data_IF_021484198475
#
_entry.id   IF_021484198475
#
_cell.length_a   1.000
_cell.length_b   1.000
_cell.length_c   1.000
_cell.angle_alpha   90.00
_cell.angle_beta   90.00
_cell.angle_gamma   90.00
#
_symmetry.space_group_name_H-M   'P 1'
#
loop_
_entity.id
_entity.type
_entity.pdbx_description
1 polymer ?
#
# COMPACT_ATOMS: atom_id res chain seq x y z
N UNK A 1 24.82 1.39 12.20
CA UNK A 1 25.53 1.70 11.03
C UNK A 1 26.61 0.91 11.03
N UNK A 2 27.00 0.71 9.65
CA UNK A 2 28.58 -0.30 9.55
C UNK A 2 29.79 0.13 9.61
N UNK A 3 30.69 -0.14 9.46
CA UNK A 3 31.90 0.47 9.72
C UNK A 3 32.93 -0.18 8.61
N UNK A 4 34.11 0.50 8.39
CA UNK A 4 34.92 -0.81 7.37
C UNK A 4 36.47 -0.31 8.27
N UNK A 5 37.43 -1.10 8.83
CA UNK A 5 38.45 -0.63 9.21
C UNK A 5 39.77 -0.45 7.71
N UNK A 6 39.97 1.12 8.19
CA UNK A 6 40.69 1.35 6.58
C UNK A 6 42.16 0.27 6.19
N UNK A 7 43.17 -0.22 7.43
CA UNK A 7 43.57 -1.00 6.73
C UNK A 7 43.79 -2.69 6.69
N UNK A 8 42.63 -3.31 7.48
CA UNK A 8 42.37 -4.71 7.68
C UNK A 8 41.24 -4.72 6.71
N UNK A 9 40.15 -3.94 6.29
CA UNK A 9 38.79 -4.35 4.98
C UNK A 9 37.80 -4.93 5.82
N UNK A 10 38.06 -5.20 6.98
CA UNK A 10 37.23 -5.94 8.19
C UNK A 10 36.20 -5.24 8.50
N UNK A 11 34.82 -5.25 8.08
CA UNK A 11 33.89 -4.88 8.47
C UNK A 11 32.79 -5.07 9.72
N UNK A 12 32.34 -4.37 10.22
CA UNK A 12 31.24 -3.99 11.65
C UNK A 12 30.39 -3.29 11.72
N UNK A 13 29.41 -3.82 12.47
CA UNK A 13 28.14 -2.85 12.80
C UNK A 13 28.26 -2.51 14.53
N UNK A 14 27.71 -1.19 14.24
CA UNK A 14 27.55 -0.61 15.55
C UNK A 14 25.90 -0.42 16.17
N UNK A 15 26.28 -1.19 16.96
CA UNK A 15 24.70 -1.39 17.89
C UNK A 15 24.20 -0.77 18.55
N UNK A 16 25.43 0.19 19.35
CA UNK A 16 25.32 0.93 20.54
C UNK A 16 26.40 1.84 20.18
N UNK A 17 26.50 2.80 21.29
CA UNK A 17 27.42 3.84 21.27
C UNK A 17 28.89 3.58 21.46
N UNK A 18 29.89 3.32 20.86
CA UNK A 18 31.33 3.04 21.15
C UNK A 18 31.58 1.41 20.70
N UNK A 19 30.28 0.91 20.54
CA UNK A 19 30.61 -0.94 20.43
C UNK A 19 30.70 -1.09 18.68
N UNK A 20 31.66 -2.01 18.91
CA UNK A 20 31.74 -2.58 17.14
C UNK A 20 31.43 -4.26 17.16
N UNK A 21 30.75 -4.58 16.52
CA UNK A 21 30.12 -6.11 16.48
C UNK A 21 30.98 -5.97 14.84
N UNK A 22 32.01 -7.09 14.86
CA UNK A 22 32.73 -7.62 13.74
C UNK A 22 31.59 -8.98 13.10
N UNK A 23 31.44 -8.50 12.07
CA UNK A 23 30.42 -8.92 10.61
C UNK A 23 31.61 -10.06 10.42
N UNK A 24 30.84 -11.62 10.64
CA UNK A 24 31.57 -13.10 10.51
C UNK A 24 32.28 -13.53 12.02
N UNK A 25 32.41 -13.14 12.87
CA UNK A 25 32.73 -13.31 13.93
C UNK A 25 31.97 -13.47 15.39
N UNK A 26 31.22 -12.19 14.90
CA UNK A 26 30.15 -11.41 16.16
C UNK A 26 31.52 -10.94 18.20
N UNK A 27 32.02 -11.00 17.24
CA UNK A 27 33.08 -10.31 18.56
C UNK A 27 32.85 -9.05 18.57
N UNK A 28 32.65 -8.20 19.84
CA UNK A 28 32.56 -6.94 20.31
C UNK A 28 33.34 -6.24 20.70
N UNK A 29 34.08 -5.38 20.13
CA UNK A 29 35.00 -4.40 20.39
C UNK A 29 34.36 -3.27 20.85
N UNK A 30 34.77 -2.91 22.16
CA UNK A 30 34.89 -1.30 22.51
C UNK A 30 35.60 -0.61 22.28
N UNK A 31 35.21 0.51 21.68
CA UNK A 31 36.25 1.65 20.91
C UNK A 31 35.94 2.98 21.32
N UNK A 32 37.00 3.49 21.31
CA UNK A 32 37.09 5.12 22.07
C UNK A 32 36.39 6.01 20.33
N UNK A 33 36.17 7.39 20.73
CA UNK A 33 36.03 8.15 19.28
C UNK A 33 37.07 8.60 18.78
N UNK A 34 38.07 8.21 19.24
CA UNK A 34 39.55 8.68 19.09
C UNK A 34 39.88 7.06 17.84
N UNK A 35 39.61 6.47 18.56
CA UNK A 35 40.01 4.96 17.60
C UNK A 35 38.94 4.55 16.70
N UNK A 36 37.91 5.21 17.08
CA UNK A 36 36.55 4.91 15.46
C UNK A 36 37.27 5.78 14.79
N UNK A 37 37.25 6.93 14.55
CA UNK A 37 37.60 8.13 13.39
C UNK A 37 39.42 7.83 13.23
N UNK A 38 40.05 6.96 13.79
CA UNK A 38 41.41 6.72 13.41
C UNK A 38 41.22 5.48 12.33
N UNK A 39 40.95 4.59 12.81
CA UNK A 39 40.86 3.36 12.02
C UNK A 39 39.27 2.87 11.57
N UNK A 40 38.42 3.26 11.75
CA UNK A 40 37.41 2.78 11.24
C UNK A 40 36.37 3.99 10.43
N UNK A 41 36.19 4.01 9.44
CA UNK A 41 35.34 4.70 8.32
C UNK A 41 33.59 4.10 8.13
N UNK A 42 33.11 5.03 8.75
CA UNK A 42 31.98 4.89 8.26
C UNK A 42 31.29 4.18 6.84
N UNK A 43 30.81 2.97 6.39
CA UNK A 43 30.48 2.88 4.95
C UNK A 43 29.06 3.63 5.52
N UNK A 44 28.85 4.90 4.27
CA UNK A 44 27.61 5.16 3.93
C UNK A 44 27.40 4.32 3.67
N UNK A 45 26.20 3.40 4.06
CA UNK A 45 25.48 2.26 3.25
C UNK A 45 25.11 3.70 1.95
N UNK A 46 25.34 2.44 0.77
CA UNK A 46 24.67 3.73 -0.20
C UNK A 46 23.22 4.10 -0.07
N UNK A 47 22.96 5.19 0.25
CA UNK A 47 21.53 5.84 0.34
C UNK A 47 21.33 4.86 -0.81
N UNK A 48 19.91 4.75 -1.32
CA UNK A 48 20.03 3.97 -3.05
C UNK A 48 19.90 5.87 -3.79
N UNK A 49 20.96 5.64 -4.11
CA UNK A 49 21.01 6.59 -5.26
C UNK A 49 19.42 7.04 -5.52
N UNK A 50 18.99 8.08 -5.07
CA UNK A 50 17.08 8.64 -5.38
C UNK A 50 16.72 7.66 -7.00
N UNK A 51 16.94 6.80 -7.30
CA UNK A 51 16.53 6.12 -8.44
C UNK A 51 15.50 6.90 -9.25
N UNK A 52 15.88 7.50 -10.26
CA UNK A 52 15.10 8.44 -11.35
C UNK A 52 13.82 8.11 -11.05
N UNK A 53 12.88 8.73 -10.60
CA UNK A 53 11.55 7.82 -10.67
C UNK A 53 10.96 7.47 -11.90
N UNK A 54 10.63 6.28 -12.14
CA UNK A 54 10.19 5.58 -13.07
C UNK A 54 9.05 5.88 -13.61
N UNK A 55 8.86 6.04 -15.09
CA UNK A 55 8.06 6.58 -15.40
C UNK A 55 6.77 6.05 -15.30
N UNK A 56 5.08 6.16 -15.06
CA UNK A 56 4.49 5.62 -15.22
C UNK A 56 3.63 5.01 -16.10
N UNK A 57 4.54 5.11 -17.39
CA UNK A 57 4.26 3.73 -18.14
C UNK A 57 4.91 2.50 -17.83
N UNK A 58 6.35 2.48 -17.61
CA UNK A 58 6.69 1.59 -16.95
C UNK A 58 6.68 0.38 -15.24
N UNK A 59 6.11 1.68 -14.46
CA UNK A 59 5.14 1.07 -13.27
C UNK A 59 4.63 0.01 -14.00
N UNK A 60 3.63 0.71 -14.70
CA UNK A 60 2.68 0.16 -15.04
C UNK A 60 2.70 -1.36 -15.71
N UNK A 61 3.77 -1.06 -16.82
CA UNK A 61 4.18 -2.47 -17.64
C UNK A 61 5.03 -3.37 -16.58
N UNK A 62 5.44 -2.94 -15.24
CA UNK A 62 6.35 -3.76 -14.57
C UNK A 62 5.14 -4.43 -13.81
N UNK A 63 4.13 -4.08 -13.33
CA UNK A 63 3.01 -4.38 -12.53
C UNK A 63 1.75 -5.47 -14.07
N UNK A 64 2.17 -5.17 -14.98
CA UNK A 64 1.69 -6.07 -15.99
C UNK A 64 2.28 -7.15 -16.41
N UNK A 65 3.47 -7.36 -16.06
CA UNK A 65 4.48 -8.78 -16.52
C UNK A 65 4.08 -8.74 -14.74
N UNK A 66 4.26 -8.46 -13.65
CA UNK A 66 3.70 -9.36 -12.59
C UNK A 66 2.15 -9.80 -12.13
N UNK A 67 1.57 -9.43 -12.70
CA UNK A 67 0.32 -10.03 -13.09
C UNK A 67 0.65 -11.43 -13.81
N UNK A 68 1.09 -11.35 -15.30
CA UNK A 68 0.85 -12.57 -15.97
C UNK A 68 2.17 -13.62 -15.21
N UNK A 69 3.01 -13.28 -14.53
CA UNK A 69 3.86 -14.07 -13.55
C UNK A 69 3.39 -15.00 -12.28
N UNK A 70 2.18 -14.00 -11.98
CA UNK A 70 1.58 -14.54 -10.64
C UNK A 70 -0.08 -15.58 -11.18
N UNK A 71 -0.43 -14.85 -12.22
CA UNK A 71 -1.04 -15.79 -13.42
C UNK A 71 -0.66 -17.21 -13.79
N UNK A 72 0.50 -16.95 -14.01
CA UNK A 72 1.39 -18.41 -14.45
C UNK A 72 1.28 -18.97 -13.36
N UNK A 73 1.88 -18.66 -12.07
CA UNK A 73 2.05 -19.55 -11.03
C UNK A 73 0.59 -20.12 -10.22
N UNK A 74 0.17 -19.00 -10.25
CA UNK A 74 -1.07 -19.24 -9.27
C UNK A 74 -2.44 -20.11 -9.23
N UNK A 75 -2.55 -19.46 -10.81
CA UNK A 75 -4.32 -19.28 -11.66
C UNK A 75 -3.83 -20.48 -12.99
N UNK A 76 -2.66 -21.04 -13.12
CA UNK A 76 -2.49 -21.92 -14.93
C UNK A 76 -2.93 -20.69 -16.16
N UNK A 77 -2.54 -19.39 -15.88
CA UNK A 77 -2.90 -18.23 -16.81
C UNK A 77 -4.26 -18.12 -17.15
N UNK A 78 -4.77 -18.88 -16.49
CA UNK A 78 -6.60 -18.62 -16.59
C UNK A 78 -7.41 -17.38 -16.26
N UNK A 79 -7.02 -16.86 -15.59
CA UNK A 79 -7.09 -15.16 -15.17
C UNK A 79 -7.49 -14.05 -16.44
N UNK A 80 -8.73 -13.77 -16.83
CA UNK A 80 -8.65 -12.93 -17.74
C UNK A 80 -7.42 -11.34 -17.30
N UNK A 81 -7.06 -10.82 -18.35
CA UNK A 81 -5.88 -10.34 -17.99
C UNK A 81 -7.22 -8.51 -17.64
N UNK A 82 -7.20 -7.96 -16.37
CA UNK A 82 -7.83 -6.41 -16.45
C UNK A 82 -6.40 -5.62 -16.99
N UNK A 83 -7.37 -4.17 -17.07
CA UNK A 83 -6.84 -3.22 -16.80
C UNK A 83 -6.06 -2.83 -15.23
N UNK A 84 -4.33 -2.79 -15.25
CA UNK A 84 -3.78 -2.33 -13.85
C UNK A 84 -3.72 -1.00 -14.04
N UNK A 85 -4.21 -0.48 -12.67
CA UNK A 85 -4.31 1.22 -12.63
C UNK A 85 -3.72 1.28 -11.30
N UNK A 86 -2.96 2.77 -11.04
CA UNK A 86 -2.27 3.00 -9.97
C UNK A 86 -2.92 4.67 -9.61
N UNK A 87 -4.32 4.16 -8.67
CA UNK A 87 -4.91 6.01 -8.43
C UNK A 87 -4.73 5.51 -7.05
N UNK A 88 -5.13 7.11 -6.37
CA UNK A 88 -5.24 6.93 -4.78
C UNK A 88 -6.41 6.34 -4.34
N UNK A 89 -5.80 5.72 -3.21
CA UNK A 89 -7.05 4.94 -2.61
C UNK A 89 -6.27 4.64 -1.17
N UNK A 90 -6.94 5.87 -0.17
CA UNK A 90 -6.01 6.13 1.14
C UNK A 90 -6.72 5.43 2.21
N UNK A 91 -7.80 4.35 1.75
CA UNK A 91 -7.66 3.09 2.65
C UNK A 91 -8.14 2.04 2.33
N UNK A 92 -7.40 1.54 1.34
CA UNK A 92 -7.04 0.16 0.97
C UNK A 92 -5.48 0.21 -0.29
N UNK A 93 -5.18 -1.26 0.13
CA UNK A 93 -4.14 -1.46 -0.83
C UNK A 93 -3.84 -1.69 -2.15
N UNK A 94 -4.95 -1.91 -2.45
CA UNK A 94 -5.95 -2.03 -3.85
C UNK A 94 -7.61 -2.23 -4.14
N UNK A 95 -8.22 -2.68 -5.26
CA UNK A 95 -9.38 -3.32 -5.06
C UNK A 95 -9.26 -3.71 -6.54
N UNK A 96 -9.89 -4.83 -6.69
CA UNK A 96 -10.80 -5.43 -7.76
C UNK A 96 -12.05 -4.65 -8.38
N UNK A 97 -12.36 -4.82 -9.48
CA UNK A 97 -14.12 -4.50 -9.68
C UNK A 97 -14.49 -5.32 -10.01
N UNK A 98 -16.09 -5.44 -9.29
CA UNK A 98 -17.04 -6.68 -9.73
C UNK A 98 -17.81 -6.70 -11.22
N UNK A 99 -17.17 -5.87 -11.51
CA UNK A 99 -17.69 -5.30 -13.17
C UNK A 99 -16.68 -5.34 -14.29
N UNK A 100 -16.98 -5.72 -15.28
CA UNK A 100 -15.94 -5.07 -16.52
C UNK A 100 -16.54 -3.87 -16.80
N UNK A 101 -15.49 -2.35 -16.28
CA UNK A 101 -15.85 -1.10 -16.58
C UNK A 101 -14.96 -0.22 -17.37
N UNK A 102 -14.22 -1.18 -18.45
CA UNK A 102 -12.97 -0.70 -19.28
C UNK A 102 -13.48 -1.47 -20.56
N UNK A 103 -14.37 -0.78 -21.59
CA UNK A 103 -15.07 -1.57 -22.90
C UNK A 103 -13.94 -0.66 -23.65
N UNK A 104 -13.94 -1.64 -24.66
CA UNK A 104 -14.08 -1.25 -26.48
C UNK A 104 -14.73 -1.51 -27.42
N UNK A 105 -14.72 -1.37 -28.20
CA UNK A 105 -15.87 -2.03 -29.47
C UNK A 105 -15.93 -3.88 -29.56
N UNK A 106 -14.79 -4.35 -29.24
CA UNK A 106 -14.26 -5.83 -28.88
C UNK A 106 -14.40 -6.75 -27.78
N UNK A 107 -13.94 -5.80 -26.48
CA UNK A 107 -13.71 -6.60 -25.74
C UNK A 107 -14.36 -5.25 -23.88
N UNK A 108 -14.39 -6.36 -23.09
CA UNK A 108 -15.04 -5.95 -21.59
C UNK A 108 -13.71 -6.31 -20.86
N UNK A 109 -12.87 -5.65 -19.82
CA UNK A 109 -12.12 -6.08 -18.75
C UNK A 109 -12.47 -5.28 -17.72
N UNK A 110 -12.38 -6.35 -16.56
CA UNK A 110 -12.01 -5.91 -15.62
C UNK A 110 -10.91 -4.87 -15.17
N UNK A 111 -10.88 -4.37 -13.86
CA UNK A 111 -9.67 -3.28 -13.22
C UNK A 111 -9.08 -3.82 -12.13
N UNK A 112 -8.06 -4.00 -12.17
CA UNK A 112 -7.51 -4.06 -10.54
C UNK A 112 -6.85 -2.87 -10.54
N UNK A 113 -6.54 -1.96 -9.14
CA UNK A 113 -6.22 -0.95 -8.90
C UNK A 113 -5.50 -1.31 -7.90
N UNK A 114 -4.29 -0.63 -7.57
CA UNK A 114 -2.95 -0.82 -6.79
C UNK A 114 -3.08 0.95 -5.88
N UNK A 115 -3.26 1.11 -4.87
CA UNK A 115 -3.54 2.13 -4.21
C UNK A 115 -2.19 3.00 -4.33
N UNK A 116 -2.05 3.71 -4.88
CA UNK A 116 -1.07 4.76 -4.72
C UNK A 116 -0.38 5.19 -3.73
N UNK A 117 -1.04 5.39 -2.49
CA UNK A 117 -0.09 5.31 -1.24
C UNK A 117 0.90 5.08 -0.90
N UNK A 118 0.47 3.78 -1.41
CA UNK A 118 0.91 2.22 -0.68
C UNK A 118 2.13 1.40 -1.53
N UNK A 119 2.09 2.41 -2.59
CA UNK A 119 3.05 1.44 -3.69
C UNK A 119 4.70 1.72 -3.81
N UNK A 120 5.14 2.30 -2.94
CA UNK A 120 6.57 2.50 -2.55
C UNK A 120 6.91 1.43 -1.06
N UNK A 121 6.43 0.34 -1.05
CA UNK A 121 7.07 -1.15 -0.38
C UNK A 121 7.97 -1.52 -1.18
N UNK A 122 8.18 -2.61 -0.19
CA UNK A 122 8.87 -3.72 -1.15
C UNK A 122 8.08 -4.86 -2.31
N UNK A 123 8.80 -4.97 -2.73
CA UNK A 123 7.95 -5.58 -4.33
C UNK A 123 7.23 -6.64 -3.72
N UNK A 124 7.93 -7.23 -2.78
CA UNK A 124 6.87 -8.45 -2.29
C UNK A 124 5.75 -8.44 -1.64
N UNK A 125 5.22 -7.01 -0.92
CA UNK A 125 4.45 -6.68 -0.67
C UNK A 125 3.39 -6.03 -1.15
N UNK A 126 4.18 -5.54 -2.83
CA UNK A 126 3.36 -4.82 -3.85
C UNK A 126 2.64 -6.15 -4.55
N UNK A 127 3.29 -7.42 -4.77
CA UNK A 127 3.38 -9.00 -5.29
C UNK A 127 1.95 -9.35 -5.02
N UNK A 128 2.08 -9.34 -3.08
CA UNK A 128 1.00 -9.91 -2.62
C UNK A 128 -0.01 -8.91 -2.30
N UNK A 129 -0.31 -7.71 -2.72
CA UNK A 129 -1.56 -7.08 -2.83
C UNK A 129 -1.94 -7.24 -4.16
N UNK A 130 -1.03 -7.33 -5.06
CA UNK A 130 -1.87 -7.50 -6.62
C UNK A 130 -2.22 -8.91 -6.58
N UNK A 131 -1.81 -9.81 -5.74
CA UNK A 131 -2.19 -11.48 -6.01
C UNK A 131 -3.54 -11.65 -4.92
N UNK A 132 -3.80 -10.98 -3.99
CA UNK A 132 -5.14 -10.74 -3.08
C UNK A 132 -5.67 -10.19 -3.85
N UNK A 133 -5.67 -8.92 -5.02
CA UNK A 133 -7.01 -8.53 -6.24
C UNK A 133 -7.09 -9.61 -7.51
N UNK A 134 -5.92 -10.43 -7.22
CA UNK A 134 -6.19 -11.62 -8.34
C UNK A 134 -6.73 -12.67 -7.83
N UNK A 135 -6.84 -12.96 -6.45
CA UNK A 135 -7.37 -14.16 -5.49
C UNK A 135 -9.17 -13.65 -5.82
N UNK A 136 -9.68 -11.89 -5.63
CA UNK A 136 -10.58 -11.67 -6.05
C UNK A 136 -11.52 -11.92 -7.24
N UNK A 137 -10.49 -11.41 -8.39
CA UNK A 137 -10.72 -11.83 -10.06
C UNK A 137 -11.17 -13.06 -10.07
N UNK A 138 -10.34 -14.14 -9.46
CA UNK A 138 -10.56 -15.66 -9.47
C UNK A 138 -12.19 -16.09 -8.95
N UNK A 139 -11.92 -15.51 -7.99
CA UNK A 139 -13.93 -15.74 -7.55
C UNK A 139 -14.79 -15.40 -7.93
N UNK A 140 -14.28 -14.28 -8.58
CA UNK A 140 -15.26 -13.18 -9.57
C UNK A 140 -15.78 -14.22 -10.32
N UNK A 141 -15.05 -14.87 -11.52
CA UNK A 141 -14.88 -15.40 -12.58
C UNK A 141 -15.63 -16.70 -12.31
N UNK A 142 -15.43 -17.33 -11.22
CA UNK A 142 -15.86 -18.98 -11.19
C UNK A 142 -16.87 -18.64 -10.49
N UNK A 143 -17.82 -17.48 -10.29
CA UNK A 143 -19.02 -17.44 -9.50
C UNK A 143 -18.54 -18.36 -7.87
N UNK A 144 -17.56 -17.99 -6.96
CA UNK A 144 -17.38 -18.22 -5.64
C UNK A 144 -17.47 -16.76 -4.93
N UNK A 145 -17.99 -17.16 -3.68
CA UNK A 145 -18.55 -15.94 -3.12
C UNK A 145 -17.33 -15.31 -2.28
N UNK A 146 -16.36 -14.61 -2.19
CA UNK A 146 -15.42 -14.67 -1.51
C UNK A 146 -15.59 -13.09 0.35
N UNK A 147 -16.83 -12.48 -0.67
CA UNK A 147 -16.90 -11.58 0.32
C UNK A 147 -18.52 -11.45 0.77
N UNK A 148 -18.36 -10.61 1.60
CA UNK A 148 -19.85 -10.33 2.08
C UNK A 148 -20.27 -8.65 2.49
N UNK A 149 -21.25 -8.20 2.87
CA UNK A 149 -21.12 -7.41 3.39
C UNK A 149 -21.10 -6.28 2.59
N UNK A 150 -21.67 -6.40 1.09
CA UNK A 150 -21.40 -5.66 -0.48
C UNK A 150 -19.84 -5.36 -0.52
N UNK A 151 -19.19 -6.29 -0.64
CA UNK A 151 -17.53 -6.84 -0.44
C UNK A 151 -16.82 -6.30 0.59
N UNK A 152 -17.23 -5.51 1.29
CA UNK A 152 -16.41 -4.98 2.50
C UNK A 152 -15.56 -6.15 3.33
N UNK A 153 -16.30 -6.94 3.70
CA UNK A 153 -15.90 -8.15 4.48
C UNK A 153 -15.32 -9.39 3.98
N UNK A 154 -13.89 -9.79 4.03
CA UNK A 154 -14.03 -10.56 3.44
C UNK A 154 -14.10 -12.32 4.36
N UNK A 155 -14.40 -13.44 3.58
CA UNK A 155 -15.01 -14.53 4.54
C UNK A 155 -13.69 -15.52 4.44
N UNK A 156 -14.28 -16.78 5.03
CA UNK A 156 -13.57 -18.06 5.01
C UNK A 156 -12.93 -18.55 3.94
N UNK A 157 -13.52 -18.25 2.56
CA UNK A 157 -13.15 -18.77 1.07
C UNK A 157 -12.42 -17.87 0.88
N UNK A 158 -12.67 -16.41 0.72
CA UNK A 158 -10.99 -15.80 0.29
C UNK A 158 -10.02 -16.27 0.98
N UNK A 159 -10.09 -16.61 2.69
CA UNK A 159 -9.21 -16.78 3.24
C UNK A 159 -8.23 -18.35 2.68
N UNK A 160 -9.48 -19.30 2.15
CA UNK A 160 -8.82 -20.72 1.71
C UNK A 160 -8.02 -20.45 0.36
N UNK A 161 -8.53 -19.65 -0.28
CA UNK A 161 -8.39 -19.50 -1.79
C UNK A 161 -6.87 -18.74 -1.92
N UNK A 162 -7.02 -17.50 -0.64
CA UNK A 162 -5.75 -16.86 -0.39
C UNK A 162 -4.62 -17.39 -0.16
N UNK A 163 -4.76 -18.67 1.10
CA UNK A 163 -3.78 -19.19 1.65
C UNK A 163 -3.33 -20.21 0.83
N UNK A 164 -4.11 -20.80 -0.29
CA UNK A 164 -3.26 -21.51 -1.41
C UNK A 164 -2.76 -21.11 -2.40
N UNK A 165 -2.61 -19.93 -2.56
CA UNK A 165 -1.39 -19.20 -3.04
C UNK A 165 -0.71 -18.74 -2.40
N UNK A 166 0.33 -19.19 -1.34
CA UNK A 166 1.17 -19.08 -0.74
C UNK A 166 0.97 -17.35 0.25
N UNK A 167 -0.50 -17.14 0.53
CA UNK A 167 0.09 -15.53 1.15
C UNK A 167 -0.43 -15.75 2.82
N UNK A 168 -0.20 -15.07 3.19
CA UNK A 168 -0.34 -15.50 5.17
C UNK A 168 -1.78 -14.11 4.90
N UNK A 169 -2.84 -14.97 5.69
CA UNK A 169 -4.02 -13.94 5.71
C UNK A 169 -4.29 -13.68 7.32
N UNK A 170 -4.57 -12.76 7.95
CA UNK A 170 -4.79 -12.17 8.86
C UNK A 170 -6.09 -11.80 9.32
N UNK A 171 -6.98 -11.74 10.39
CA UNK A 171 -8.53 -11.52 10.43
C UNK A 171 -8.12 -10.39 11.14
N UNK A 172 -8.86 -9.37 10.41
CA UNK A 172 -9.81 -7.89 11.39
C UNK A 172 -11.17 -8.08 11.56
N UNK A 173 -11.74 -7.84 12.87
CA UNK A 173 -13.32 -8.32 13.30
C UNK A 173 -13.78 -7.26 12.61
N UNK A 174 -13.15 -5.83 11.91
CA UNK A 174 -14.11 -5.03 10.75
C UNK A 174 -14.71 -5.56 9.42
N UNK A 175 -13.41 -6.27 8.68
CA UNK A 175 -12.91 -6.71 7.34
C UNK A 175 -12.65 -8.11 7.05
N UNK A 176 -12.79 -8.58 8.01
CA UNK A 176 -12.50 -9.96 7.80
C UNK A 176 -11.33 -10.81 7.64
N UNK A 177 -11.03 -11.91 6.78
CA UNK A 177 -9.62 -11.91 6.50
C UNK A 177 -8.94 -11.43 5.34
N UNK A 178 -8.74 -10.12 5.55
CA UNK A 178 -8.15 -9.32 4.49
C UNK A 178 -6.82 -8.66 4.82
N UNK A 179 -6.08 -8.88 6.04
CA UNK A 179 -4.66 -8.48 6.04
C UNK A 179 -4.18 -9.14 5.84
N UNK A 180 -3.12 -9.31 4.50
CA UNK A 180 -2.75 -9.63 3.21
C UNK A 180 -0.92 -9.61 3.47
N UNK A 181 0.04 -10.49 3.92
CA UNK A 181 1.50 -10.48 3.66
C UNK A 181 1.64 -11.46 2.89
N UNK A 182 3.20 -11.80 2.57
CA UNK A 182 3.39 -12.90 1.69
C UNK A 182 4.52 -13.65 2.38
N UNK A 183 4.36 -14.81 2.12
CA UNK A 183 5.17 -16.16 2.75
C UNK A 183 6.29 -16.10 2.09
N UNK A 184 7.24 -16.53 2.88
CA UNK A 184 8.75 -17.25 2.55
C UNK A 184 8.42 -18.01 0.58
N UNK A 185 7.41 -18.81 0.86
CA UNK A 185 7.28 -19.59 -0.41
C UNK A 185 6.66 -18.64 -1.59
N UNK A 186 6.34 -18.08 -1.30
CA UNK A 186 5.47 -16.76 -2.27
C UNK A 186 6.77 -16.29 -3.04
N UNK A 187 7.32 -15.79 -2.15
CA UNK A 187 8.84 -14.74 -2.74
C UNK A 187 9.73 -15.48 -3.74
N UNK A 188 9.41 -16.78 -2.80
CA UNK A 188 10.88 -17.71 -3.65
C UNK A 188 10.18 -18.43 -5.22
N UNK A 189 8.84 -18.27 -5.24
CA UNK A 189 8.29 -19.04 -6.29
C UNK A 189 8.47 -17.73 -7.43
N UNK A 190 8.00 -16.40 -6.95
CA UNK A 190 8.09 -15.16 -7.70
C UNK A 190 9.31 -15.07 -8.17
N UNK A 191 10.83 -15.21 -7.55
CA UNK A 191 12.28 -15.34 -7.84
C UNK A 191 12.46 -16.71 -8.42
N UNK A 192 11.91 -17.27 -8.76
CA UNK A 192 12.04 -18.50 -9.07
C UNK A 192 11.30 -18.12 -10.98
N UNK A 193 10.46 -17.68 -10.87
CA UNK A 193 9.34 -16.95 -12.40
C UNK A 193 10.93 -15.93 -13.10
N UNK A 194 12.08 -15.41 -12.16
CA UNK A 194 12.42 -14.34 -13.07
C UNK A 194 11.94 -13.02 -13.11
N UNK A 195 11.19 -12.93 -12.35
CA UNK A 195 10.95 -11.60 -12.03
C UNK A 195 11.66 -11.13 -11.13
N UNK A 196 12.06 -9.45 -11.85
CA UNK A 196 12.74 -8.93 -10.79
C UNK A 196 12.17 -8.03 -9.74
N UNK A 197 12.75 -8.39 -8.53
CA UNK A 197 12.44 -8.32 -6.93
C UNK A 197 12.80 -6.87 -6.90
N UNK A 198 13.80 -6.67 -7.52
CA UNK A 198 14.82 -5.59 -7.17
C UNK A 198 13.66 -3.95 -7.44
N UNK A 199 12.66 -3.95 -8.09
CA UNK A 199 11.92 -2.80 -8.81
C UNK A 199 11.48 -1.90 -7.68
N UNK A 200 11.32 -0.94 -7.31
CA UNK A 200 10.98 0.12 -6.66
C UNK A 200 10.18 1.25 -7.50
N UNK A 201 8.69 1.42 -6.79
CA UNK A 201 7.69 2.31 -6.93
C UNK A 201 8.16 3.49 -6.13
N UNK A 202 8.42 4.83 -6.46
CA UNK A 202 8.66 6.22 -5.88
C UNK A 202 7.37 7.02 -6.00
N UNK A 203 6.58 7.34 -5.40
CA UNK A 203 5.54 8.08 -4.77
C UNK A 203 5.90 8.75 -3.54
N UNK A 204 5.83 9.75 -3.70
CA UNK A 204 5.83 10.52 -1.91
C UNK A 204 4.43 11.64 -1.88
N UNK A 205 3.56 10.49 -1.27
CA UNK A 205 2.53 11.21 -0.71
C UNK A 205 2.83 12.25 0.08
N UNK A 206 1.80 13.40 -0.70
CA UNK A 206 2.06 14.79 0.15
C UNK A 206 1.66 14.78 1.44
N UNK A 207 2.45 14.90 2.30
CA UNK A 207 2.12 14.74 3.58
C UNK A 207 0.74 15.76 3.81
N UNK A 208 0.02 15.48 4.22
CA UNK A 208 -1.29 16.51 4.51
C UNK A 208 -1.15 17.25 5.72
N UNK A 209 -0.78 18.23 5.20
CA UNK A 209 -0.57 19.67 6.29
C UNK A 209 -1.75 19.16 7.42
N UNK A 210 -1.22 19.29 8.59
CA UNK A 210 -2.51 19.21 9.31
C UNK A 210 -3.60 19.68 9.19
N UNK A 211 -4.48 19.42 9.37
CA UNK A 211 -5.73 20.48 9.00
C UNK A 211 -5.66 22.07 9.95
N UNK A 212 -4.73 22.90 9.63
CA UNK A 212 -5.36 24.16 10.55
C UNK A 212 -6.88 24.64 9.98
N UNK A 213 -6.90 24.44 11.71
CA UNK A 213 -8.39 24.87 12.09
C UNK A 213 -9.25 25.46 10.94
N UNK A 214 -9.40 24.19 10.19
CA UNK A 214 -11.07 24.27 9.57
C UNK A 214 -11.83 24.32 10.62
N UNK A 215 -12.60 25.73 10.52
CA UNK A 215 -13.11 26.23 11.23
C UNK A 215 -14.69 25.50 10.70
N UNK A 216 -15.30 24.42 12.10
CA UNK A 216 -16.32 24.16 12.47
C UNK A 216 -17.76 24.94 11.40
N UNK A 217 -17.89 24.15 10.66
CA UNK A 217 -19.51 24.70 9.60
C UNK A 217 -20.42 25.29 10.59
N UNK A 218 -21.06 26.41 10.44
CA UNK A 218 -21.63 27.14 11.56
C UNK A 218 -22.99 26.76 11.36
N UNK A 219 -23.81 25.84 11.95
CA UNK A 219 -25.22 25.86 11.89
C UNK A 219 -26.31 26.57 12.38
N UNK A 220 -27.25 26.87 11.20
CA UNK A 220 -28.50 27.82 11.38
C UNK A 220 -29.47 26.89 11.56
N UNK A 221 -30.29 27.34 12.12
CA UNK A 221 -31.78 26.56 12.14
C UNK A 221 -32.99 27.43 12.41
N UNK A 222 -33.75 27.39 11.38
CA UNK A 222 -35.44 27.67 11.48
C UNK A 222 -36.01 27.14 13.15
N UNK A 223 -36.46 28.24 13.67
CA UNK A 223 -37.00 28.09 15.44
C UNK A 223 -38.49 27.69 15.10
N UNK A 224 -38.80 28.00 13.66
CA UNK A 224 -40.18 27.56 13.38
C UNK A 224 -40.21 26.28 13.14
N UNK A 225 -39.42 25.91 12.03
CA UNK A 225 -40.21 24.48 11.17
C UNK A 225 -38.71 23.62 12.11
N UNK A 226 -37.83 24.09 11.79
CA UNK A 226 -36.62 23.06 12.48
C UNK A 226 -35.65 23.19 11.50
N UNK A 227 -35.39 23.22 10.14
CA UNK A 227 -35.01 23.19 8.84
C UNK A 227 -33.57 24.06 9.62
N UNK A 228 -32.66 23.10 8.79
CA UNK A 228 -30.74 23.02 9.27
C UNK A 228 -30.40 23.64 8.16
N UNK A 229 -29.29 24.11 8.17
CA UNK A 229 -28.90 24.81 6.71
C UNK A 229 -26.84 24.71 7.63
N UNK A 230 -25.94 24.32 6.95
CA UNK A 230 -24.62 24.34 7.26
C UNK A 230 -23.91 25.27 6.37
N UNK A 231 -22.54 26.10 7.00
CA UNK A 231 -22.18 27.07 6.30
C UNK A 231 -20.64 27.44 7.11
N UNK A 232 -19.61 27.36 6.20
CA UNK A 232 -18.42 27.86 6.28
C UNK A 232 -18.27 29.01 6.67
N UNK A 233 -19.35 30.16 6.11
CA UNK A 233 -19.27 31.53 6.47
C UNK A 233 -20.30 32.15 7.21
N UNK A 234 -19.71 33.03 7.79
CA UNK A 234 -21.20 33.42 8.91
C UNK A 234 -22.02 34.02 7.70
N UNK A 235 -23.15 33.59 7.84
CA UNK A 235 -24.35 34.27 7.25
C UNK A 235 -25.90 35.00 7.51
N UNK A 236 -26.31 35.75 7.60
CA UNK A 236 -27.84 36.11 7.56
C UNK A 236 -28.60 34.78 6.18
N UNK A 237 -29.38 33.94 7.08
CA UNK A 237 -30.24 33.11 6.15
C UNK A 237 -31.55 33.19 6.64
N UNK A 238 -32.63 33.32 5.42
CA UNK A 238 -33.67 33.06 6.26
C UNK A 238 -34.42 31.93 5.91
N UNK A 239 -35.47 31.24 6.66
CA UNK A 239 -36.38 30.26 5.91
C UNK A 239 -37.65 30.53 5.16
N UNK A 240 -37.40 30.33 3.73
CA UNK A 240 -38.34 30.49 2.84
C UNK A 240 -39.68 30.08 3.25
N UNK A 241 -40.02 28.89 3.88
CA UNK A 241 -41.17 27.92 4.65
C UNK A 241 -42.07 29.22 5.23
N UNK A 242 -41.21 29.07 6.60
CA UNK A 242 -41.76 30.11 8.00
C UNK A 242 -41.09 31.51 7.69
N UNK A 243 -40.85 32.46 6.81
CA UNK A 243 -40.31 33.46 6.48
C UNK A 243 -40.08 34.50 7.76
N UNK A 244 -38.91 33.72 8.40
CA UNK A 244 -38.61 33.94 9.71
C UNK A 244 -37.08 33.85 9.77
N UNK A 245 -35.85 34.88 9.71
CA UNK A 245 -34.49 34.70 9.90
C UNK A 245 -34.19 33.26 10.38
N UNK A 246 -33.25 32.59 10.24
CA UNK A 246 -32.68 31.46 10.56
C UNK A 246 -31.64 31.83 12.33
N UNK A 247 -31.57 31.07 13.15
CA UNK A 247 -30.69 30.99 14.20
C UNK A 247 -29.51 30.67 14.18
N UNK A 248 -28.03 31.16 14.71
CA UNK A 248 -26.86 30.40 14.47
C UNK A 248 -26.59 29.71 15.85
N UNK A 249 -26.57 28.03 15.16
CA UNK A 249 -26.35 27.45 16.97
C UNK A 249 -24.92 26.46 16.73
N UNK A 250 -24.19 26.94 18.28
CA UNK A 250 -22.62 26.51 18.11
C UNK A 250 -22.97 24.84 18.18
#
# INVERSE_FOLDING_TARGET
MKYVHVTKGTTATMPEPNVLVIDGTNERLEVSDITLRRWWKAIEEDKPTAAEPMKMSETITALEVLFDKLNEIYFEGKLPKPVITVQSTPKAYGHCTTKQIWQSDDSAMYEINLGAEFINRPMANTAATLCHEMVHLFCLVNEIQDTCQKGRYHNKTFKTEAEARDLQIDYDRAIGYSITSPTDAFVDKLRESGFDMSIRFARVTPQKKASSDREKPHKYVCPICGQEVKSTADLKIKCAICDVDMEKVN
#
